data_IF_771517737611
#
_entry.id   IF_771517737611
#
_cell.length_a   1.000
_cell.length_b   1.000
_cell.length_c   1.000
_cell.angle_alpha   90.00
_cell.angle_beta   90.00
_cell.angle_gamma   90.00
#
_symmetry.space_group_name_H-M   'P 1'
#
loop_
_entity.id
_entity.type
_entity.pdbx_description
1 polymer ?
#
# COMPACT_ATOMS: atom_id res chain seq x y z
N UNK A 1 11.15 16.34 11.91
CA UNK A 1 11.85 17.49 13.14
C UNK A 1 11.21 18.51 13.52
N UNK A 2 10.42 19.47 12.49
CA UNK A 2 9.87 20.40 13.47
C UNK A 2 8.78 19.80 14.35
N UNK A 3 7.58 19.40 14.27
CA UNK A 3 7.03 18.76 15.39
C UNK A 3 7.72 18.43 16.32
N UNK A 4 9.07 17.68 16.25
CA UNK A 4 9.79 16.89 17.20
C UNK A 4 10.30 18.37 18.22
N UNK A 5 10.82 19.68 17.71
CA UNK A 5 11.28 20.09 18.05
C UNK A 5 9.98 21.80 18.89
N UNK A 6 8.77 21.41 18.70
CA UNK A 6 8.31 22.06 18.92
C UNK A 6 6.86 20.94 20.37
N UNK A 7 6.77 20.17 19.93
CA UNK A 7 6.77 19.50 21.00
C UNK A 7 7.40 19.17 22.41
N UNK A 8 8.62 19.44 22.21
CA UNK A 8 10.43 19.44 22.98
C UNK A 8 10.03 20.41 23.95
N UNK A 9 9.57 21.67 23.09
CA UNK A 9 9.28 22.68 24.16
C UNK A 9 8.26 23.25 24.56
N UNK A 10 7.37 22.30 24.24
CA UNK A 10 5.98 22.14 24.92
C UNK A 10 6.32 20.59 26.22
N UNK A 11 7.03 20.33 26.51
CA UNK A 11 7.07 18.91 27.16
C UNK A 11 6.64 18.78 28.68
N UNK A 12 6.66 20.25 29.18
CA UNK A 12 6.44 20.38 30.50
C UNK A 12 4.85 20.68 30.83
N UNK A 13 3.98 20.88 29.79
CA UNK A 13 2.53 20.53 29.36
C UNK A 13 1.98 19.63 28.45
N UNK A 14 2.76 18.62 28.28
CA UNK A 14 2.02 17.20 27.62
C UNK A 14 1.88 16.39 28.96
N UNK A 15 0.33 16.12 28.30
CA UNK A 15 -0.33 15.24 29.87
C UNK A 15 -0.13 13.49 29.07
N UNK A 16 1.07 13.61 28.64
CA UNK A 16 1.22 12.03 28.31
C UNK A 16 3.05 11.93 27.67
N UNK A 17 3.60 11.01 27.01
CA UNK A 17 4.56 10.68 26.37
C UNK A 17 4.38 10.61 25.13
N UNK A 18 5.56 11.28 24.37
CA UNK A 18 5.46 11.16 22.99
C UNK A 18 6.67 10.76 22.52
N UNK A 19 6.38 9.40 21.45
CA UNK A 19 7.61 8.72 20.82
C UNK A 19 7.62 9.11 19.31
N UNK A 20 8.77 9.62 18.96
CA UNK A 20 9.15 10.17 17.46
C UNK A 20 9.84 9.26 16.69
N UNK A 21 9.07 8.81 15.76
CA UNK A 21 9.76 7.47 14.81
C UNK A 21 10.60 7.91 13.69
N UNK A 22 11.38 7.86 13.80
CA UNK A 22 12.09 7.91 12.16
C UNK A 22 12.09 6.88 11.40
N UNK A 23 11.52 6.65 10.38
CA UNK A 23 11.35 5.55 9.87
C UNK A 23 12.26 5.58 9.00
N UNK A 24 13.60 4.76 8.28
CA UNK A 24 14.25 4.77 6.84
C UNK A 24 13.61 3.80 5.98
N UNK A 25 13.63 3.76 4.95
CA UNK A 25 13.68 2.62 3.79
C UNK A 25 12.19 2.75 3.97
N UNK A 26 11.10 3.27 3.66
CA UNK A 26 9.55 3.30 3.19
C UNK A 26 9.60 2.38 2.11
N UNK A 27 10.18 3.10 0.79
CA UNK A 27 10.61 2.37 -0.44
C UNK A 27 10.77 1.00 -0.85
N UNK A 28 11.34 0.11 0.75
CA UNK A 28 11.41 -0.93 0.75
C UNK A 28 13.45 -0.99 0.59
N UNK A 29 14.06 -2.51 1.11
CA UNK A 29 15.42 -2.90 0.58
C UNK A 29 15.12 -3.64 -0.12
N UNK A 30 15.63 -3.81 -1.37
CA UNK A 30 15.87 -4.72 -2.64
C UNK A 30 16.83 -5.70 -2.28
N UNK A 31 17.45 -7.07 -2.47
CA UNK A 31 18.34 -7.76 -2.32
C UNK A 31 18.21 -7.01 -4.60
N UNK A 32 20.00 -8.45 -4.91
CA UNK A 32 20.48 -8.43 -6.47
C UNK A 32 19.30 -8.97 -7.10
N UNK A 33 18.28 -9.54 -6.80
CA UNK A 33 17.31 -10.22 -7.76
C UNK A 33 16.28 -8.94 -7.83
N UNK A 34 16.40 -7.77 -6.94
CA UNK A 34 14.80 -7.17 -7.02
C UNK A 34 13.87 -7.97 -6.33
N UNK A 35 13.92 -8.36 -5.53
CA UNK A 35 12.91 -9.02 -4.00
C UNK A 35 13.34 -8.30 -3.43
N UNK A 36 12.36 -7.25 -2.49
CA UNK A 36 12.00 -6.66 -1.30
C UNK A 36 12.21 -7.70 -0.16
N UNK A 37 13.62 -7.33 0.50
CA UNK A 37 13.43 -8.18 1.80
C UNK A 37 12.76 -7.59 3.46
N UNK A 38 12.91 -6.40 2.98
CA UNK A 38 12.45 -5.38 4.23
C UNK A 38 11.64 -4.33 3.99
N UNK A 39 10.93 -3.51 4.83
CA UNK A 39 11.04 -2.38 4.97
C UNK A 39 11.38 -1.84 6.26
N UNK A 40 11.57 0.18 6.28
CA UNK A 40 11.77 0.51 7.30
C UNK A 40 11.01 0.02 8.72
N UNK A 41 9.82 0.21 8.50
CA UNK A 41 8.45 0.15 9.23
C UNK A 41 8.60 -1.78 9.83
N UNK A 42 8.51 -2.92 9.34
CA UNK A 42 8.73 -3.71 9.24
C UNK A 42 9.58 -4.42 10.42
N UNK A 43 10.68 -3.37 9.91
CA UNK A 43 12.58 -3.91 10.91
C UNK A 43 12.40 -3.20 12.77
N UNK A 44 11.84 -1.84 12.35
CA UNK A 44 11.76 -1.05 13.86
C UNK A 44 10.12 -1.85 14.17
N UNK A 45 9.21 -2.75 13.89
CA UNK A 45 8.45 -3.06 14.62
C UNK A 45 8.86 -4.71 14.85
N UNK A 46 9.46 -5.32 14.20
CA UNK A 46 10.29 -6.30 14.44
C UNK A 46 11.36 -6.35 15.78
N UNK A 47 11.99 -4.73 15.82
CA UNK A 47 12.57 -4.59 17.08
C UNK A 47 11.92 -4.22 18.23
N UNK A 48 10.84 -3.88 18.27
CA UNK A 48 10.21 -3.51 19.28
C UNK A 48 10.18 -2.24 19.26
N UNK A 49 10.36 -1.06 18.35
CA UNK A 49 9.88 0.09 18.06
C UNK A 49 8.20 0.61 18.99
N UNK A 50 7.55 0.21 19.00
CA UNK A 50 6.03 0.35 19.43
C UNK A 50 5.84 -0.02 21.12
N UNK A 51 7.16 -0.75 21.86
CA UNK A 51 7.38 -1.25 22.93
C UNK A 51 8.09 0.27 23.82
N UNK A 52 8.62 -0.05 25.26
CA UNK A 52 9.36 0.34 25.96
C UNK A 52 9.43 2.31 25.37
N UNK A 53 8.77 2.91 25.36
CA UNK A 53 7.45 3.41 25.96
C UNK A 53 6.41 2.39 25.33
N UNK A 54 5.30 1.84 25.31
CA UNK A 54 4.76 1.09 24.76
C UNK A 54 3.71 2.61 24.05
N UNK A 55 3.15 2.18 22.83
CA UNK A 55 2.77 3.23 21.99
C UNK A 55 0.99 3.07 22.40
N UNK A 56 0.30 3.51 22.66
CA UNK A 56 -1.28 3.33 22.38
C UNK A 56 -1.83 3.69 21.00
N UNK A 57 -1.40 4.90 20.25
CA UNK A 57 -1.72 4.99 18.78
C UNK A 57 -0.58 5.88 17.97
N UNK A 58 -0.91 5.88 16.75
CA UNK A 58 -0.07 6.22 16.04
C UNK A 58 -0.11 7.18 15.06
N UNK A 59 0.31 8.60 14.80
CA UNK A 59 0.43 9.39 13.45
C UNK A 59 1.17 9.60 12.88
N UNK A 60 0.67 9.64 10.97
CA UNK A 60 1.75 9.74 10.07
C UNK A 60 1.00 10.40 9.08
N UNK A 61 1.94 11.03 8.09
CA UNK A 61 1.87 11.97 7.18
C UNK A 61 2.65 11.62 5.63
N UNK A 62 1.79 11.73 4.81
CA UNK A 62 2.29 11.55 3.10
C UNK A 62 1.84 12.60 2.59
N UNK A 63 2.79 13.49 2.00
CA UNK A 63 2.47 14.80 1.02
C UNK A 63 1.93 14.13 0.08
N UNK A 64 1.17 14.59 -1.20
CA UNK A 64 -0.02 14.75 -1.56
C UNK A 64 0.36 15.93 -3.49
N UNK A 65 1.04 15.67 -4.23
CA UNK A 65 1.53 16.65 -5.37
C UNK A 65 -0.02 16.83 -5.96
N UNK A 66 -0.70 16.02 -6.27
CA UNK A 66 -1.97 16.17 -7.08
C UNK A 66 -3.00 16.89 -6.24
N UNK A 67 -3.00 16.94 -5.22
CA UNK A 67 -4.06 17.18 -3.76
C UNK A 67 -3.98 19.16 -3.61
N UNK A 68 -5.09 19.70 -3.45
CA UNK A 68 -5.18 21.20 -3.40
C UNK A 68 -3.67 21.49 -2.18
N UNK A 69 -3.51 22.56 -2.32
CA UNK A 69 -1.59 22.90 -1.52
C UNK A 69 -2.65 22.93 -0.57
N UNK A 70 -2.32 22.89 0.88
CA UNK A 70 -2.51 22.98 2.38
C UNK A 70 -3.99 22.30 2.71
N UNK A 71 -4.87 21.60 1.73
CA UNK A 71 -5.79 20.87 1.86
C UNK A 71 -5.39 19.51 3.07
N UNK A 72 -5.79 19.02 3.73
CA UNK A 72 -5.81 17.89 4.63
C UNK A 72 -6.86 16.68 4.40
N UNK A 73 -6.36 15.79 3.68
CA UNK A 73 -7.06 14.48 2.79
C UNK A 73 -6.83 13.41 3.56
N UNK A 74 -8.18 12.59 4.29
CA UNK A 74 -8.11 11.29 4.66
C UNK A 74 -9.47 10.43 4.00
N UNK A 75 -9.12 8.94 4.55
CA UNK A 75 -10.21 8.08 4.84
C UNK A 75 -10.35 7.65 5.97
N UNK A 76 -11.10 7.07 6.16
CA UNK A 76 -10.84 6.12 7.33
C UNK A 76 -10.91 4.10 6.91
N UNK A 77 -10.17 3.68 8.00
CA UNK A 77 -10.53 2.18 7.23
C UNK A 77 -9.50 2.35 6.45
N UNK A 78 -9.70 1.15 5.18
CA UNK A 78 -8.98 1.19 4.39
C UNK A 78 -8.07 2.75 3.46
N UNK A 79 -7.20 2.88 3.45
CA UNK A 79 -6.81 3.82 2.56
C UNK A 79 -5.68 3.65 1.57
N UNK A 80 -4.83 3.01 2.29
CA UNK A 80 -4.04 2.42 1.09
C UNK A 80 -3.56 0.80 0.79
N UNK A 81 -3.78 0.33 -0.22
CA UNK A 81 -3.76 -1.45 -0.77
C UNK A 81 -2.89 -1.55 -0.02
N UNK A 82 -2.73 -2.93 0.50
CA UNK A 82 -1.75 -3.81 0.21
C UNK A 82 -1.04 -4.24 -1.18
N UNK A 83 0.22 -4.59 -1.15
CA UNK A 83 0.75 -5.02 -2.19
C UNK A 83 1.58 -6.02 -2.19
N UNK A 84 1.51 -7.08 -3.01
CA UNK A 84 1.67 -8.54 -2.73
C UNK A 84 2.46 -8.71 -4.48
N UNK A 85 3.22 -9.35 -4.85
CA UNK A 85 4.38 -9.60 -6.23
C UNK A 85 3.69 -11.18 -6.55
N UNK A 86 3.56 -11.31 -7.54
CA UNK A 86 2.90 -12.11 -8.83
C UNK A 86 4.06 -12.93 -9.63
N UNK A 87 4.56 -14.00 -9.25
CA UNK A 87 5.28 -14.89 -10.09
C UNK A 87 5.00 -16.20 -10.60
N UNK A 88 4.59 -16.31 -12.12
CA UNK A 88 3.99 -17.59 -12.15
C UNK A 88 5.13 -17.78 -13.39
N UNK A 89 5.85 -19.74 -13.21
CA UNK A 89 6.12 -20.53 -14.25
C UNK A 89 5.41 -21.45 -14.35
N UNK A 90 5.38 -21.66 -15.60
CA UNK A 90 4.67 -22.47 -16.55
C UNK A 90 5.28 -23.21 -17.22
N UNK A 91 5.98 -24.56 -16.64
CA UNK A 91 6.41 -25.57 -17.70
C UNK A 91 5.93 -26.76 -18.59
N UNK A 92 6.26 -26.26 -19.53
CA UNK A 92 5.48 -27.11 -21.33
C UNK A 92 6.28 -28.22 -21.56
N UNK A 93 6.51 -28.43 -22.60
CA UNK A 93 7.03 -29.32 -23.36
C UNK A 93 7.67 -28.52 -24.74
N UNK A 94 9.08 -28.88 -24.77
CA UNK A 94 9.61 -28.03 -26.05
C UNK A 94 9.33 -29.05 -27.45
N UNK A 95 8.96 -28.31 -28.42
CA UNK A 95 8.72 -29.53 -29.86
C UNK A 95 8.60 -27.56 -31.04
N UNK A 96 8.65 -28.94 -31.89
CA UNK A 96 8.88 -28.03 -33.72
C UNK A 96 7.85 -27.39 -33.62
N UNK A 97 7.59 -25.86 -34.27
CA UNK A 97 6.17 -25.42 -34.25
C UNK A 97 5.14 -25.99 -35.07
N UNK A 98 5.40 -26.44 -36.15
CA UNK A 98 4.23 -27.59 -36.75
C UNK A 98 4.29 -29.08 -36.72
N UNK A 99 4.67 -29.46 -35.57
CA UNK A 99 4.40 -30.81 -34.89
C UNK A 99 4.11 -30.65 -33.56
N UNK A 100 2.61 -29.39 -33.17
CA UNK A 100 2.86 -29.08 -32.11
C UNK A 100 2.21 -30.15 -31.01
N UNK A 101 1.10 -30.94 -31.57
CA UNK A 101 0.93 -32.68 -30.62
C UNK A 101 1.84 -33.47 -29.88
N UNK A 102 3.26 -32.81 -30.60
CA UNK A 102 4.63 -34.00 -29.35
C UNK A 102 4.47 -33.02 -28.03
N UNK A 103 4.53 -31.87 -28.25
CA UNK A 103 4.90 -30.82 -26.99
C UNK A 103 3.38 -30.30 -26.41
N UNK A 104 4.22 -29.57 -25.36
CA UNK A 104 3.30 -28.75 -24.86
C UNK A 104 3.54 -26.99 -24.16
N UNK A 105 2.53 -26.80 -25.33
CA UNK A 105 2.60 -25.30 -25.14
C UNK A 105 2.57 -24.03 -23.81
N UNK A 106 3.14 -23.70 -23.25
CA UNK A 106 3.65 -22.66 -22.23
C UNK A 106 3.16 -21.61 -22.67
N UNK A 107 3.00 -21.21 -23.75
CA UNK A 107 2.55 -20.03 -24.25
C UNK A 107 1.02 -19.77 -24.11
N UNK A 108 0.33 -20.63 -24.68
CA UNK A 108 -1.34 -20.82 -25.12
C UNK A 108 -1.82 -21.29 -23.42
N UNK A 109 -0.94 -21.77 -22.56
CA UNK A 109 -1.41 -21.92 -21.40
C UNK A 109 -1.31 -21.12 -20.39
N UNK A 110 -0.17 -19.81 -20.80
CA UNK A 110 0.00 -18.61 -20.08
C UNK A 110 -1.01 -17.83 -20.31
N UNK A 111 -1.45 -17.60 -21.87
CA UNK A 111 -2.95 -16.96 -22.17
C UNK A 111 -3.82 -17.18 -21.68
N UNK A 112 -4.36 -18.34 -21.86
CA UNK A 112 -5.37 -18.89 -20.55
C UNK A 112 -5.30 -18.33 -19.41
N UNK A 113 -3.88 -18.55 -18.92
CA UNK A 113 -4.01 -18.16 -17.16
C UNK A 113 -4.26 -16.41 -17.26
N UNK A 114 -4.04 -15.57 -17.90
CA UNK A 114 -4.18 -14.44 -17.98
C UNK A 114 -5.56 -14.09 -17.73
N UNK A 115 -5.96 -14.39 -18.70
CA UNK A 115 -7.60 -14.60 -19.07
C UNK A 115 -8.41 -14.91 -17.94
N UNK A 116 -8.25 -15.99 -17.37
CA UNK A 116 -8.66 -17.08 -16.60
C UNK A 116 -8.54 -16.00 -14.90
N UNK A 117 -7.17 -15.42 -14.70
CA UNK A 117 -6.68 -14.38 -14.10
C UNK A 117 -8.01 -13.12 -13.48
N UNK A 118 -8.68 -12.70 -14.93
CA UNK A 118 -9.27 -11.93 -15.05
C UNK A 118 -10.89 -11.75 -14.22
N UNK A 119 -11.03 -13.27 -14.00
CA UNK A 119 -12.45 -13.69 -13.66
C UNK A 119 -12.06 -13.57 -12.14
N UNK A 120 -10.81 -13.04 -11.24
CA UNK A 120 -11.17 -13.56 -9.84
C UNK A 120 -12.06 -12.28 -9.62
N UNK A 121 -11.27 -10.46 -10.37
CA UNK A 121 -11.84 -9.57 -9.79
C UNK A 121 -12.96 -9.09 -10.45
N UNK A 122 -13.35 -10.12 -11.89
CA UNK A 122 -15.16 -9.66 -12.18
C UNK A 122 -16.14 -10.78 -11.72
N UNK A 123 -15.56 -12.26 -10.99
CA UNK A 123 -16.64 -12.73 -10.36
C UNK A 123 -16.63 -13.49 -8.73
N UNK A 124 -15.51 -13.30 -8.00
CA UNK A 124 -14.84 -13.50 -7.16
C UNK A 124 -14.81 -12.27 -5.92
N UNK A 125 -14.60 -11.44 -6.48
CA UNK A 125 -14.46 -10.19 -5.34
C UNK A 125 -15.69 -9.57 -5.73
N UNK A 126 -16.09 -8.97 -3.96
CA UNK A 126 -17.08 -8.40 -4.01
C UNK A 126 -16.50 -6.83 -4.08
N UNK A 127 -16.73 -6.36 -5.03
CA UNK A 127 -15.79 -4.87 -5.65
C UNK A 127 -16.40 -3.51 -4.77
N UNK A 128 -17.68 -3.88 -4.02
CA UNK A 128 -17.94 -2.64 -2.89
C UNK A 128 -18.06 -2.82 -2.12
N UNK A 129 -17.68 -3.50 -1.35
CA UNK A 129 -16.34 -3.03 -0.04
C UNK A 129 -15.42 -3.38 -0.31
N UNK A 130 -14.13 -4.36 -0.36
CA UNK A 130 -12.92 -4.10 -0.70
C UNK A 130 -12.70 -4.55 -2.08
N UNK A 131 -12.10 -4.19 -2.74
CA UNK A 131 -12.19 -3.89 -4.50
C UNK A 131 -10.37 -4.47 -4.21
N UNK A 132 -10.20 -5.10 -5.71
CA UNK A 132 -8.62 -6.03 -5.59
C UNK A 132 -8.15 -5.73 -7.18
N UNK A 133 -7.28 -5.87 -7.45
CA UNK A 133 -6.09 -5.17 -8.99
C UNK A 133 -5.68 -6.52 -8.93
N UNK A 134 -5.33 -7.66 -9.79
CA UNK A 134 -4.29 -8.51 -10.42
C UNK A 134 -4.02 -8.18 -11.53
N UNK A 135 -3.03 -7.69 -11.69
CA UNK A 135 -2.37 -7.29 -13.02
C UNK A 135 -0.78 -8.54 -13.55
N UNK A 136 -1.06 -8.62 -14.63
CA UNK A 136 0.54 -9.63 -15.35
C UNK A 136 1.09 -8.15 -15.96
N UNK A 137 2.18 -7.83 -15.23
CA UNK A 137 2.82 -6.69 -16.47
C UNK A 137 3.79 -7.29 -17.07
N UNK A 138 4.77 -8.59 -16.80
CA UNK A 138 5.02 -9.35 -17.76
C UNK A 138 5.14 -10.28 -18.25
N UNK A 139 5.29 -11.36 -19.70
CA UNK A 139 5.23 -12.41 -20.12
C UNK A 139 6.30 -12.59 -20.68
N UNK A 140 7.34 -13.62 -20.43
CA UNK A 140 8.79 -13.65 -20.97
C UNK A 140 8.61 -15.59 -21.09
N UNK A 141 8.81 -15.82 -22.72
CA UNK A 141 8.67 -17.06 -23.39
C UNK A 141 9.27 -17.24 -24.84
N UNK A 142 9.55 -18.32 -25.24
CA UNK A 142 10.32 -18.56 -26.68
C UNK A 142 11.61 -17.75 -27.22
N UNK A 143 12.31 -18.03 -28.35
CA UNK A 143 13.22 -17.60 -28.52
C UNK A 143 13.00 -17.44 -29.99
N UNK A 144 12.18 -18.51 -30.87
CA UNK A 144 11.95 -18.67 -32.18
C UNK A 144 10.82 -18.52 -32.69
N UNK A 145 10.23 -18.17 -34.12
CA UNK A 145 8.83 -18.51 -34.41
C UNK A 145 8.51 -19.58 -34.34
N UNK A 146 9.40 -20.84 -34.59
CA UNK A 146 9.33 -22.05 -35.29
C UNK A 146 9.44 -23.04 -33.94
N UNK A 147 9.60 -23.10 -33.01
CA UNK A 147 9.99 -23.75 -31.95
C UNK A 147 8.71 -23.18 -30.74
N UNK A 148 7.98 -24.17 -30.11
CA UNK A 148 7.45 -24.18 -28.83
C UNK A 148 8.27 -24.31 -27.66
N UNK A 149 8.13 -23.73 -26.79
CA UNK A 149 9.18 -22.76 -25.74
C UNK A 149 9.18 -23.86 -24.61
N UNK A 150 9.99 -24.87 -23.42
CA UNK A 150 9.76 -25.12 -22.71
C UNK A 150 9.33 -24.86 -21.43
N UNK A 151 9.32 -23.40 -21.37
CA UNK A 151 8.30 -22.45 -20.34
C UNK A 151 8.05 -21.31 -20.81
N UNK A 152 7.41 -20.67 -19.83
CA UNK A 152 7.08 -19.34 -19.79
C UNK A 152 6.79 -18.69 -18.35
N UNK A 153 7.43 -17.32 -18.47
CA UNK A 153 7.83 -16.56 -16.94
C UNK A 153 6.71 -15.84 -16.79
N UNK A 154 5.66 -15.38 -15.93
CA UNK A 154 4.70 -14.55 -16.01
C UNK A 154 4.81 -13.37 -14.55
N UNK A 155 5.29 -12.44 -14.45
CA UNK A 155 5.28 -11.51 -13.71
C UNK A 155 4.06 -10.50 -13.53
N UNK A 156 3.85 -9.93 -12.00
CA UNK A 156 2.85 -9.22 -11.91
C UNK A 156 2.48 -8.24 -10.37
N UNK A 157 1.59 -8.01 -10.18
CA UNK A 157 0.90 -7.14 -9.16
C UNK A 157 -0.24 -7.44 -8.72
N UNK A 158 -0.14 -7.49 -7.22
CA UNK A 158 -1.54 -7.89 -6.92
C UNK A 158 -1.84 -6.46 -5.66
N UNK A 159 -3.41 -5.60 -5.70
CA UNK A 159 -3.88 -4.93 -4.57
C UNK A 159 -4.58 -5.31 -4.11
N UNK A 160 -4.79 -5.07 -2.43
CA UNK A 160 -6.22 -5.59 -1.56
C UNK A 160 -6.62 -4.62 -0.72
N UNK A 161 -7.32 -4.48 -0.33
CA UNK A 161 -8.37 -3.93 0.68
C UNK A 161 -8.16 -4.21 1.61
N UNK A 162 -8.44 -5.19 2.04
CA UNK A 162 -9.07 -6.33 3.03
C UNK A 162 -8.04 -7.78 3.60
N UNK A 163 -8.24 -8.35 4.51
CA UNK A 163 -7.55 -9.06 4.99
C UNK A 163 -7.83 -11.11 4.11
N UNK A 164 -9.29 -10.33 4.63
CA UNK A 164 -10.00 -12.28 4.08
C UNK A 164 -9.63 -11.71 2.40
N UNK A 165 -10.03 -10.48 1.85
CA UNK A 165 -9.77 -10.72 0.36
C UNK A 165 -8.09 -11.07 -0.14
N UNK A 166 -7.33 -10.56 0.84
CA UNK A 166 -5.97 -10.79 0.07
C UNK A 166 -6.36 -12.29 0.16
N UNK A 167 -6.06 -13.09 1.15
CA UNK A 167 -6.36 -14.52 1.09
C UNK A 167 -6.98 -15.04 0.11
N UNK A 168 -8.51 -14.29 -0.22
CA UNK A 168 -8.91 -14.95 -1.64
C UNK A 168 -8.20 -14.93 -2.70
N UNK A 169 -8.09 -13.63 -3.22
CA UNK A 169 -7.01 -13.46 -4.40
C UNK A 169 -5.80 -14.12 -4.46
N UNK A 170 -5.38 -14.80 -3.35
CA UNK A 170 -4.21 -15.19 -3.43
C UNK A 170 -4.36 -17.07 -3.84
N UNK A 171 -5.10 -17.33 -3.13
CA UNK A 171 -5.91 -18.86 -2.99
C UNK A 171 -6.44 -18.74 -4.77
N UNK A 172 -7.40 -18.17 -5.14
CA UNK A 172 -8.10 -18.18 -6.72
C UNK A 172 -6.79 -17.99 -7.67
N UNK A 173 -5.67 -17.46 -7.48
CA UNK A 173 -4.64 -16.73 -8.38
C UNK A 173 -3.51 -18.69 -8.40
N UNK A 174 -3.94 -19.42 -7.47
CA UNK A 174 -2.96 -20.51 -7.43
C UNK A 174 -4.06 -21.20 -8.17
N UNK A 175 -5.14 -21.30 -7.75
CA UNK A 175 -6.46 -22.74 -8.07
C UNK A 175 -6.67 -22.44 -9.47
N UNK A 176 -6.40 -20.88 -10.27
CA UNK A 176 -6.86 -20.84 -11.66
C UNK A 176 -5.85 -21.57 -12.35
N UNK A 177 -4.85 -20.65 -12.16
CA UNK A 177 -3.19 -21.24 -12.78
C UNK A 177 -2.49 -22.53 -12.41
N UNK A 178 -3.35 -23.12 -11.53
CA UNK A 178 -2.52 -24.37 -11.72
C UNK A 178 -3.41 -25.99 -12.47
N UNK A 179 -4.71 -24.90 -12.08
CA UNK A 179 -5.87 -25.92 -13.07
C UNK A 179 -6.02 -25.73 -14.32
N UNK A 180 -5.86 -24.40 -14.98
CA UNK A 180 -5.67 -24.23 -15.99
C UNK A 180 -4.11 -25.09 -17.24
N UNK A 181 -2.94 -24.76 -15.98
CA UNK A 181 -1.85 -25.41 -17.19
C UNK A 181 -2.21 -27.23 -16.83
N UNK A 182 -3.15 -28.07 -15.63
CA UNK A 182 -3.11 -29.16 -15.62
C UNK A 182 -4.16 -29.54 -16.95
N UNK A 183 -5.14 -28.96 -17.28
CA UNK A 183 -6.15 -29.31 -18.37
C UNK A 183 -5.06 -28.88 -20.01
N UNK A 184 -3.79 -27.83 -19.81
CA UNK A 184 -2.92 -27.78 -20.82
C UNK A 184 -2.18 -29.42 -20.87
N UNK A 185 -2.58 -30.15 -20.15
CA UNK A 185 -0.72 -31.05 -19.67
C UNK A 185 0.36 -30.35 -19.16
N UNK A 186 0.93 -29.20 -18.87
CA UNK A 186 1.63 -28.28 -18.47
C UNK A 186 1.35 -28.37 -16.85
N UNK A 187 2.25 -27.81 -15.95
CA UNK A 187 2.53 -27.36 -14.67
C UNK A 187 2.66 -25.92 -14.35
N UNK A 188 1.75 -25.23 -13.55
CA UNK A 188 2.31 -23.71 -13.14
C UNK A 188 2.74 -23.73 -11.76
N UNK A 189 3.89 -23.52 -11.34
CA UNK A 189 4.19 -22.75 -10.47
C UNK A 189 4.35 -21.54 -9.87
N UNK A 190 3.54 -21.40 -9.08
CA UNK A 190 2.64 -19.98 -8.52
C UNK A 190 3.41 -19.55 -6.97
N UNK A 191 4.48 -18.17 -7.14
CA UNK A 191 4.63 -17.84 -5.85
C UNK A 191 4.14 -16.36 -5.79
N UNK A 192 3.61 -16.17 -4.31
CA UNK A 192 2.94 -15.17 -3.94
C UNK A 192 3.85 -14.17 -3.00
N UNK A 193 4.86 -13.10 -3.54
CA UNK A 193 5.53 -12.65 -2.19
C UNK A 193 4.87 -11.63 -1.78
N UNK A 194 4.87 -11.49 -0.68
CA UNK A 194 3.91 -10.96 0.59
C UNK A 194 4.56 -9.75 0.75
N UNK A 195 4.49 -8.87 0.63
CA UNK A 195 4.22 -7.27 1.12
C UNK A 195 3.88 -6.50 1.69
N UNK A 196 3.75 -5.19 1.52
CA UNK A 196 2.92 -4.01 2.86
C UNK A 196 1.70 -4.79 2.94
N UNK A 197 0.75 -4.69 4.27
CA UNK A 197 -0.82 -4.61 4.55
C UNK A 197 -1.06 -3.91 4.11
N UNK A 198 -2.33 -3.45 4.00
CA UNK A 198 -3.27 -2.41 4.28
C UNK A 198 -3.15 -1.36 5.28
N UNK A 199 -2.70 -0.54 4.93
CA UNK A 199 -2.85 1.25 5.82
C UNK A 199 -4.23 1.10 5.85
N UNK A 200 -4.35 0.87 6.96
CA UNK A 200 -5.87 1.35 7.86
C UNK A 200 -5.62 1.74 8.72
N UNK A 201 -6.72 3.31 8.39
CA UNK A 201 -6.83 4.52 9.80
C UNK A 201 -7.81 3.42 10.92
N UNK A 202 -7.67 3.38 11.88
CA UNK A 202 -8.52 3.00 12.81
C UNK A 202 -9.75 3.88 12.88
N UNK A 203 -11.18 3.60 12.74
CA UNK A 203 -12.46 4.54 12.48
C UNK A 203 -12.58 5.07 13.53
N UNK A 204 -12.53 4.41 14.84
CA UNK A 204 -12.77 5.17 15.87
C UNK A 204 -11.74 6.55 16.03
N UNK A 205 -10.28 6.07 16.29
CA UNK A 205 -9.35 7.58 16.20
C UNK A 205 -9.73 7.89 15.45
N UNK A 206 -10.02 8.16 14.11
CA UNK A 206 -9.72 8.97 12.92
C UNK A 206 -11.54 9.59 13.41
N UNK A 207 -12.56 9.29 13.93
CA UNK A 207 -13.87 9.89 14.46
C UNK A 207 -13.25 10.51 15.51
N UNK A 208 -12.50 10.30 16.10
CA UNK A 208 -11.71 10.85 17.95
C UNK A 208 -11.09 12.35 17.53
N UNK A 209 -10.12 12.19 16.21
CA UNK A 209 -8.95 13.22 16.02
C UNK A 209 -9.76 13.80 14.87
N UNK A 210 -10.43 13.81 13.62
CA UNK A 210 -10.72 14.74 12.89
C UNK A 210 -11.41 15.79 13.38
N UNK A 211 -12.21 16.38 14.51
CA UNK A 211 -12.59 17.58 14.96
C UNK A 211 -10.93 18.87 15.62
N UNK A 212 -10.04 17.90 15.81
CA UNK A 212 -8.60 18.57 15.82
C UNK A 212 -7.78 18.88 14.56
N UNK A 213 -7.97 17.82 13.03
CA UNK A 213 -7.75 18.78 11.81
C UNK A 213 -8.43 19.67 11.31
N UNK A 214 -9.35 19.63 11.54
CA UNK A 214 -10.92 20.58 11.06
C UNK A 214 -10.97 21.85 12.03
N UNK A 215 -10.11 21.55 13.51
CA UNK A 215 -10.16 22.69 14.44
C UNK A 215 -8.67 23.87 13.36
N UNK A 216 -7.46 23.11 13.29
CA UNK A 216 -6.33 23.32 12.49
C UNK A 216 -6.48 24.15 11.07
N UNK A 217 -7.28 22.97 10.42
CA UNK A 217 -7.37 23.78 9.11
C UNK A 217 -8.64 23.92 8.64
N UNK A 218 -9.71 24.37 9.15
CA UNK A 218 -10.84 24.53 8.73
C UNK A 218 -11.66 23.54 8.11
N UNK A 219 -12.63 23.18 8.78
CA UNK A 219 -13.51 22.04 7.82
C UNK A 219 -13.57 21.65 6.13
N UNK A 220 -13.63 22.83 5.45
CA UNK A 220 -13.59 22.97 4.16
C UNK A 220 -12.64 22.50 3.42
N UNK A 221 -11.23 22.74 4.50
CA UNK A 221 -10.16 22.04 4.31
C UNK A 221 -9.47 20.91 5.06
N UNK A 222 -10.57 20.07 5.09
CA UNK A 222 -10.48 18.60 5.35
C UNK A 222 -11.69 17.87 5.04
N UNK A 223 -11.05 16.89 3.94
CA UNK A 223 -11.53 16.01 3.03
C UNK A 223 -11.66 14.48 3.28
N UNK A 224 -12.41 14.05 3.24
CA UNK A 224 -12.54 12.31 2.56
C UNK A 224 -12.00 12.15 1.39
N UNK A 225 -11.28 11.13 1.34
CA UNK A 225 -11.05 10.73 -0.37
C UNK A 225 -11.11 9.47 -0.59
N UNK A 226 -11.06 9.39 -1.73
CA UNK A 226 -10.94 7.59 -2.16
C UNK A 226 -10.07 6.78 -1.56
N UNK A 227 -10.00 5.58 -1.49
CA UNK A 227 -8.97 4.76 -1.41
C UNK A 227 -7.80 4.64 -2.51
N UNK A 228 -6.70 4.75 -2.26
CA UNK A 228 -4.97 4.65 -2.95
C UNK A 228 -4.61 3.75 -3.40
N UNK A 229 -4.73 3.16 -4.51
CA UNK A 229 -4.23 1.62 -4.85
C UNK A 229 -2.44 1.99 -4.62
N UNK A 230 -1.58 2.69 -3.97
CA UNK A 230 -0.46 2.75 -3.46
C UNK A 230 -0.23 1.96 -2.31
N UNK A 231 0.49 1.12 -1.79
CA UNK A 231 0.87 0.88 -0.34
C UNK A 231 1.68 1.72 0.39
N UNK A 232 1.84 1.61 1.25
CA UNK A 232 3.03 2.14 2.90
C UNK A 232 3.15 1.69 3.45
N UNK A 233 4.51 1.41 3.71
CA UNK A 233 4.86 0.25 5.17
C UNK A 233 4.45 0.98 6.44
N UNK A 234 4.16 2.23 6.58
CA UNK A 234 3.22 2.74 7.93
C UNK A 234 2.48 1.37 8.00
N UNK A 235 1.93 1.13 7.37
CA UNK A 235 0.74 -0.18 7.55
C UNK A 235 1.27 -1.30 8.80
N UNK A 236 2.58 -1.69 8.90
CA UNK A 236 3.42 -2.23 9.14
C UNK A 236 3.07 -1.71 11.61
N UNK A 237 3.07 -0.49 11.75
CA UNK A 237 2.70 -0.02 12.56
C UNK A 237 0.93 -0.25 13.06
N UNK A 238 0.03 -0.23 11.69
CA UNK A 238 -1.37 -0.04 11.76
C UNK A 238 -2.14 -1.25 12.51
N UNK A 239 -0.90 -2.82 11.67
CA UNK A 239 -1.09 -3.76 12.22
C UNK A 239 -0.80 -4.23 13.43
N UNK A 240 -0.55 -3.03 14.36
CA UNK A 240 0.23 -3.65 16.55
C UNK A 240 -0.34 -2.60 16.68
N UNK A 241 -1.11 -1.03 16.60
CA UNK A 241 -1.78 0.15 17.49
C UNK A 241 -2.80 0.38 16.87
N UNK A 242 -3.66 1.02 16.90
CA UNK A 242 -4.54 2.33 16.30
C UNK A 242 -3.95 2.99 15.28
N UNK A 243 -4.01 3.29 13.94
CA UNK A 243 -3.04 4.53 13.45
C UNK A 243 -4.24 5.31 13.00
N UNK A 244 -3.62 6.80 12.22
CA UNK A 244 -4.37 7.46 11.84
C UNK A 244 -3.30 8.19 10.55
N UNK A 245 -3.23 8.03 9.53
CA UNK A 245 -2.77 8.55 8.18
C UNK A 245 -3.44 9.00 7.14
N UNK A 246 -2.56 10.17 6.99
CA UNK A 246 -3.58 11.36 6.40
C UNK A 246 -2.40 12.19 5.54
N UNK A 247 -3.01 12.72 4.54
CA UNK A 247 -2.26 13.49 2.81
C UNK A 247 -2.39 14.90 3.52
N UNK A 248 -1.13 15.15 2.84
CA UNK A 248 -1.50 16.94 3.12
C UNK A 248 -0.99 17.49 1.84
N UNK A 249 -2.07 18.12 0.85
CA UNK A 249 -2.01 18.56 -0.79
C UNK A 249 -0.58 19.81 -0.55
N UNK A 250 -0.22 19.44 -1.80
CA UNK A 250 1.31 20.35 -1.96
C UNK A 250 1.30 20.38 -3.39
N UNK A 251 -0.26 20.48 -4.59
CA UNK A 251 -0.10 20.87 -5.85
C UNK A 251 -0.06 22.55 -5.82
N UNK A 252 1.30 22.94 -6.79
CA UNK A 252 1.22 24.49 -7.09
C UNK A 252 0.01 24.74 -7.37
N UNK A 253 -0.22 26.25 -6.81
CA UNK A 253 -1.95 27.20 -7.16
C UNK A 253 -2.00 27.22 -8.37
N UNK A 254 -0.83 27.59 -9.43
CA UNK A 254 -1.10 27.84 -10.53
C UNK A 254 -1.06 26.68 -11.34
N UNK A 255 -1.35 25.40 -11.22
CA UNK A 255 -1.54 23.81 -12.23
C UNK A 255 -2.85 23.61 -11.53
N UNK A 256 -3.45 22.92 -12.35
CA UNK A 256 -4.57 21.72 -12.53
C UNK A 256 -3.72 20.84 -12.26
N UNK A 257 -4.68 19.56 -11.44
CA UNK A 257 -4.08 18.05 -11.12
C UNK A 257 -3.88 16.99 -11.96
N UNK A 258 -4.43 17.28 -13.23
CA UNK A 258 -3.35 16.92 -14.50
C UNK A 258 -2.41 17.36 -15.09
N UNK A 259 -2.32 18.38 -14.52
CA UNK A 259 -0.65 19.46 -15.16
C UNK A 259 0.52 18.77 -14.33
N UNK A 260 0.18 18.64 -12.98
CA UNK A 260 0.93 17.78 -12.42
C UNK A 260 1.93 16.43 -12.28
N UNK A 261 3.22 16.67 -12.34
CA UNK A 261 3.39 14.79 -12.30
C UNK A 261 3.67 14.11 -10.83
N UNK A 262 3.68 12.84 -11.30
CA UNK A 262 2.91 12.29 -10.01
C UNK A 262 4.49 11.63 -9.40
N UNK A 263 3.84 11.22 -8.54
CA UNK A 263 5.33 10.70 -7.52
C UNK A 263 5.95 9.47 -8.26
N UNK A 264 7.29 9.40 -8.13
CA UNK A 264 8.33 8.72 -8.53
C UNK A 264 8.86 8.84 -10.31
N UNK A 265 8.12 10.34 -10.27
CA UNK A 265 8.51 10.78 -11.93
C UNK A 265 10.04 11.84 -11.77
N UNK A 266 10.90 12.27 -12.90
CA UNK A 266 11.45 13.49 -13.23
C UNK A 266 11.14 14.40 -12.40
N UNK A 267 10.13 14.95 -12.92
CA UNK A 267 9.57 16.22 -13.36
C UNK A 267 8.71 16.34 -11.73
N UNK A 268 8.41 15.46 -11.15
CA UNK A 268 8.08 15.83 -9.51
C UNK A 268 8.45 16.79 -9.04
N UNK A 269 7.39 17.71 -8.42
CA UNK A 269 7.69 19.03 -7.73
C UNK A 269 6.52 19.18 -6.98
N UNK A 270 6.73 20.03 -5.70
CA UNK A 270 5.93 20.06 -4.37
C UNK A 270 5.93 21.43 -4.18
N UNK A 271 4.39 22.41 -3.97
CA UNK A 271 4.49 23.43 -3.09
C UNK A 271 4.71 23.34 -1.54
N UNK A 272 5.97 24.25 -1.06
CA UNK A 272 5.77 23.47 0.11
C UNK A 272 5.47 24.95 0.61
N UNK A 273 4.39 25.69 0.36
CA UNK A 273 3.85 27.22 1.02
C UNK A 273 3.31 27.12 1.78
N UNK A 274 2.76 25.57 2.06
CA UNK A 274 1.75 25.23 3.33
C UNK A 274 2.26 24.02 3.87
N UNK A 275 3.32 23.56 4.01
CA UNK A 275 3.92 22.59 4.66
C UNK A 275 3.35 22.62 6.60
N UNK A 276 3.72 24.22 7.01
CA UNK A 276 3.51 24.00 8.17
C UNK A 276 1.91 23.61 8.46
N UNK A 277 0.95 23.46 7.76
CA UNK A 277 -0.24 22.74 7.92
C UNK A 277 -0.27 21.50 8.54
N UNK A 278 0.86 20.77 7.95
CA UNK A 278 1.25 19.30 8.18
C UNK A 278 2.09 18.95 9.87
N UNK A 279 2.56 20.39 10.08
CA UNK A 279 3.40 20.60 11.49
C UNK A 279 2.27 20.69 12.37
N UNK A 280 1.43 21.78 12.05
CA UNK A 280 0.60 21.85 13.35
C UNK A 280 -0.58 20.89 13.08
N UNK A 281 -0.72 19.98 12.09
CA UNK A 281 -1.85 19.19 12.23
C UNK A 281 -1.19 17.45 13.29
N UNK A 282 0.38 17.08 13.19
CA UNK A 282 0.77 16.39 13.54
C UNK A 282 0.80 16.88 15.16
N UNK A 283 1.37 18.00 15.86
CA UNK A 283 1.38 18.47 16.94
C UNK A 283 0.19 18.78 17.40
N UNK A 284 -1.16 19.57 16.97
CA UNK A 284 -1.71 19.25 17.36
C UNK A 284 -2.65 18.01 17.63
N UNK A 285 -2.68 16.73 16.84
CA UNK A 285 -3.07 15.37 16.85
C UNK A 285 -2.74 15.19 18.15
N UNK A 286 -0.81 14.97 19.01
CA UNK A 286 -0.62 14.84 19.33
C UNK A 286 -1.12 15.44 20.98
N UNK A 287 -1.24 16.12 20.88
CA UNK A 287 -1.71 17.46 22.18
C UNK A 287 -3.09 16.97 22.07
N UNK A 288 -4.24 16.81 21.45
CA UNK A 288 -5.37 16.93 21.65
C UNK A 288 -5.83 15.65 22.42
N UNK A 289 -4.68 14.42 21.55
CA UNK A 289 -4.78 12.75 21.84
C UNK A 289 -4.42 12.81 23.74
N UNK A 290 -3.31 13.30 23.84
CA UNK A 290 -2.94 13.18 25.48
C UNK A 290 -4.20 14.14 26.24
N UNK A 291 -4.61 15.00 25.80
CA UNK A 291 -5.61 15.64 26.73
C UNK A 291 -6.50 14.87 27.32
N UNK A 292 -7.21 14.53 25.52
CA UNK A 292 -8.80 13.53 26.04
C UNK A 292 -8.15 12.23 26.52
N UNK A 293 -6.85 11.60 26.68
CA UNK A 293 -6.68 10.46 27.37
C UNK A 293 -6.90 10.62 29.24
N UNK A 294 -6.28 11.71 29.37
CA UNK A 294 -6.32 11.76 30.90
C UNK A 294 -7.97 11.48 31.73
N UNK A 295 -8.17 10.66 32.52
CA UNK A 295 -9.23 10.90 33.44
C UNK A 295 -9.83 12.17 33.67
N UNK A 296 -11.05 12.53 33.21
CA UNK A 296 -11.56 13.78 33.58
C UNK A 296 -11.55 14.11 35.16
N UNK A 297 -11.10 14.87 35.61
CA UNK A 297 -11.32 15.24 36.75
C UNK A 297 -12.44 15.68 37.15
N UNK A 298 -13.22 14.33 38.07
CA UNK A 298 -14.66 14.63 38.35
C UNK A 298 -14.57 16.37 39.49
N UNK A 299 -15.49 17.22 38.97
CA UNK A 299 -15.72 18.42 39.55
C UNK A 299 -16.33 18.05 40.75
#
# INVERSE_FOLDING_TARGET
MAVAEILASEKANLAGTVKFIFQPAEEGVYNDKGEMILSGAELMVKEGVLENPKVDVIFGLHIASGSDNGVLEYKPGATMAAVDQLDIKVKGKQAHGASPWTGIDPIVISSQIVMGLQTIVSRSVNITEDPAIVTVGAIHSGIRQNIIPESSHMIGTIRTFGVEQRKLVHQRIKDISTNIAESGGGKAEVTIGTGYPVTYNNPALVEKMLPTLQGVNGKDRVRTVAAHTGAEDFSFFQQKVPGFFFFLGARPDNKKADEVAGHHTPDFHLDEGHFQVGVKALSSLVVDYLDMAQPKKKK
#
